data_IF_685396785057
#
_entry.id   IF_685396785057
#
_cell.length_a   1.000
_cell.length_b   1.000
_cell.length_c   1.000
_cell.angle_alpha   90.00
_cell.angle_beta   90.00
_cell.angle_gamma   90.00
#
_symmetry.space_group_name_H-M   'P 1'
#
loop_
_entity.id
_entity.type
_entity.pdbx_description
1 polymer ?
#
# COMPACT_ATOMS: atom_id res chain seq x y z
N UNK A 1 22.19 -0.10 9.43
CA UNK A 1 20.77 0.44 8.43
C UNK A 1 20.34 -0.26 7.54
N UNK A 2 21.28 -0.92 7.09
CA UNK A 2 21.17 -2.00 5.87
C UNK A 2 19.97 -3.04 6.27
N UNK A 3 20.44 -3.59 7.11
CA UNK A 3 19.47 -4.65 7.86
C UNK A 3 18.13 -4.38 8.08
N UNK A 4 17.61 -3.39 8.73
CA UNK A 4 16.30 -2.47 8.91
C UNK A 4 15.59 -2.59 7.70
N UNK A 5 16.33 -1.96 6.79
CA UNK A 5 15.66 -1.27 5.68
C UNK A 5 15.41 -2.48 4.78
N UNK A 6 16.14 -4.14 4.85
CA UNK A 6 16.25 -5.18 4.13
C UNK A 6 14.70 -5.73 5.14
N UNK A 7 15.11 -5.87 6.63
CA UNK A 7 13.59 -6.61 6.93
C UNK A 7 12.22 -6.06 6.64
N UNK A 8 12.31 -4.50 6.26
CA UNK A 8 11.25 -3.85 6.01
C UNK A 8 10.78 -4.04 4.34
N UNK A 9 11.81 -4.56 3.26
CA UNK A 9 11.38 -5.01 1.90
C UNK A 9 10.85 -6.35 1.97
N UNK A 10 11.38 -7.14 3.13
CA UNK A 10 10.80 -8.40 3.33
C UNK A 10 9.66 -8.70 3.55
N UNK A 11 9.47 -7.75 4.87
CA UNK A 11 7.91 -7.82 5.56
C UNK A 11 6.87 -6.83 3.85
N UNK A 12 7.51 -6.29 3.63
CA UNK A 12 6.22 -5.18 2.25
C UNK A 12 5.96 -6.52 1.62
N UNK A 13 7.27 -7.18 0.85
CA UNK A 13 6.54 -8.06 -0.08
C UNK A 13 5.78 -9.36 0.43
N UNK A 14 6.18 -9.55 1.63
CA UNK A 14 5.69 -10.68 2.71
C UNK A 14 3.94 -10.57 2.28
N UNK A 15 3.31 -8.84 2.74
CA UNK A 15 2.30 -8.30 2.85
C UNK A 15 1.54 -8.69 0.98
N UNK A 16 2.36 -8.02 0.68
CA UNK A 16 1.73 -8.39 -0.79
C UNK A 16 1.66 -10.06 -1.01
N UNK A 17 2.47 -10.75 -0.79
CA UNK A 17 2.30 -11.83 -1.24
C UNK A 17 0.87 -12.84 -0.54
N UNK A 18 0.35 -12.20 0.68
CA UNK A 18 -0.44 -12.34 1.20
C UNK A 18 -1.78 -12.08 0.87
N UNK A 19 -1.95 -10.65 0.49
CA UNK A 19 -3.05 -10.13 -0.50
C UNK A 19 -3.04 -10.86 -1.58
N UNK A 20 -1.86 -11.22 -2.74
CA UNK A 20 -2.60 -11.65 -3.83
C UNK A 20 -2.51 -13.33 -3.92
N UNK A 21 -2.18 -13.96 -2.76
CA UNK A 21 -2.54 -15.51 -2.62
C UNK A 21 -3.78 -15.88 -2.88
N UNK A 22 -5.11 -14.60 -3.17
CA UNK A 22 -6.33 -15.08 -3.26
C UNK A 22 -7.18 -16.11 -2.35
N UNK A 23 -6.36 -15.58 -1.17
CA UNK A 23 -7.20 -15.60 0.02
C UNK A 23 -8.79 -14.47 0.39
N UNK A 24 -9.67 -15.39 1.30
CA UNK A 24 -10.70 -14.42 1.91
C UNK A 24 -10.33 -12.76 1.70
N UNK A 25 -11.52 -12.32 1.26
CA UNK A 25 -10.75 -10.35 1.65
C UNK A 25 -10.55 -10.44 3.09
N UNK A 26 -10.99 -10.56 4.50
CA UNK A 26 -9.84 -10.02 5.39
C UNK A 26 -8.75 -10.56 5.19
N UNK A 27 -8.28 -11.82 4.84
CA UNK A 27 -6.56 -11.91 5.26
C UNK A 27 -6.07 -11.07 4.19
N UNK A 28 -6.41 -10.63 2.69
CA UNK A 28 -6.34 -9.90 2.01
C UNK A 28 -6.00 -8.52 2.54
N UNK A 29 -7.11 -7.88 3.39
CA UNK A 29 -6.98 -6.96 4.47
C UNK A 29 -5.59 -6.63 4.98
N UNK A 30 -5.51 -7.93 5.82
CA UNK A 30 -4.33 -7.83 6.88
C UNK A 30 -3.02 -7.58 5.86
N UNK A 31 -3.08 -8.59 4.96
CA UNK A 31 -2.02 -8.56 4.40
C UNK A 31 -1.25 -6.72 3.45
N UNK A 32 -2.60 -6.42 3.23
CA UNK A 32 -2.54 -5.09 2.89
C UNK A 32 -2.29 -4.25 4.02
N UNK A 33 -2.49 -4.40 5.16
CA UNK A 33 -2.03 -3.65 6.95
C UNK A 33 -0.40 -3.79 7.12
N UNK A 34 -0.33 -4.97 6.58
CA UNK A 34 1.40 -5.16 7.08
C UNK A 34 1.98 -4.52 5.70
N UNK A 35 1.42 -4.74 4.67
CA UNK A 35 2.46 -4.25 3.24
C UNK A 35 2.33 -2.98 3.60
N UNK A 36 1.25 -2.14 3.78
CA UNK A 36 1.74 -0.08 4.23
C UNK A 36 2.25 -0.32 5.22
N UNK A 37 2.52 -0.74 6.24
CA UNK A 37 3.15 -0.45 7.42
C UNK A 37 4.67 -0.18 7.29
N UNK A 38 4.53 -1.80 6.83
CA UNK A 38 6.41 -1.30 5.81
C UNK A 38 7.12 -0.91 5.10
N UNK A 39 6.13 -0.56 4.25
CA UNK A 39 5.95 0.38 3.24
C UNK A 39 6.22 1.65 3.87
N UNK A 40 5.60 2.44 4.66
CA UNK A 40 5.64 3.51 5.57
C UNK A 40 7.45 3.59 6.38
N UNK A 41 8.07 2.37 6.42
CA UNK A 41 8.79 2.15 7.57
C UNK A 41 10.18 2.60 6.45
N UNK A 42 9.90 2.04 4.93
CA UNK A 42 11.01 2.46 3.96
C UNK A 42 10.76 3.57 3.90
N UNK A 43 10.18 4.49 3.14
CA UNK A 43 10.10 5.60 3.08
C UNK A 43 10.32 6.35 4.22
N UNK A 44 9.89 6.08 5.48
CA UNK A 44 10.67 6.99 6.55
C UNK A 44 12.10 7.02 6.30
N UNK A 45 12.67 5.89 6.14
CA UNK A 45 14.00 5.67 6.49
C UNK A 45 14.85 6.39 4.52
N UNK A 46 14.08 6.88 4.28
CA UNK A 46 14.72 7.76 3.00
C UNK A 46 14.41 8.89 3.09
N UNK A 47 13.87 9.37 4.03
CA UNK A 47 13.50 10.88 4.43
C UNK A 47 12.41 11.29 3.89
N UNK A 48 11.62 10.40 3.25
CA UNK A 48 10.28 10.67 2.66
C UNK A 48 8.95 10.94 3.82
N UNK A 49 8.94 11.50 4.54
CA UNK A 49 7.70 11.68 5.93
C UNK A 49 6.73 11.95 5.13
N UNK A 50 6.84 12.94 4.17
CA UNK A 50 5.19 13.25 3.92
C UNK A 50 4.06 12.11 3.11
N UNK A 51 4.84 11.44 2.19
CA UNK A 51 4.52 10.54 1.57
C UNK A 51 4.26 9.90 2.14
N UNK A 52 5.06 9.24 3.29
CA UNK A 52 4.82 8.21 4.41
C UNK A 52 3.21 8.57 5.28
N UNK A 53 3.07 9.43 5.51
CA UNK A 53 2.42 9.85 5.87
C UNK A 53 0.68 10.17 5.40
N UNK A 54 1.02 10.50 4.19
CA UNK A 54 -0.19 10.41 2.75
C UNK A 54 -0.83 8.87 3.13
N UNK A 55 0.16 8.25 2.60
CA UNK A 55 0.02 6.53 2.23
C UNK A 55 -0.70 5.77 3.84
N UNK A 56 -0.18 6.24 5.18
CA UNK A 56 -1.23 5.71 6.31
C UNK A 56 -2.79 6.55 6.07
N UNK A 57 -2.54 7.71 5.70
CA UNK A 57 -4.57 8.61 5.94
C UNK A 57 -5.22 7.57 4.97
N UNK A 58 -4.93 7.78 3.80
CA UNK A 58 -5.31 7.47 2.33
C UNK A 58 -5.76 5.78 2.65
N UNK A 59 -4.54 5.39 2.70
CA UNK A 59 -4.51 3.59 2.43
C UNK A 59 -4.85 3.12 3.54
N UNK A 60 -4.51 3.21 4.96
CA UNK A 60 -5.19 2.61 5.60
C UNK A 60 -6.21 3.26 6.43
N UNK A 61 -6.51 4.61 6.26
CA UNK A 61 -7.30 5.19 6.59
C UNK A 61 -8.84 5.11 6.11
N UNK A 62 -8.33 5.45 5.26
CA UNK A 62 -9.25 5.63 3.83
C UNK A 62 -9.86 4.49 3.12
N UNK A 63 -8.95 3.65 2.08
CA UNK A 63 -9.44 2.14 0.97
C UNK A 63 -9.93 1.11 2.14
N UNK A 64 -8.80 1.09 2.83
CA UNK A 64 -9.18 0.10 3.83
C UNK A 64 -10.17 -0.34 4.85
N UNK A 65 -10.80 0.47 5.14
CA UNK A 65 -11.90 0.55 6.05
C UNK A 65 -12.94 0.58 5.43
N UNK A 66 -13.15 1.40 3.47
CA UNK A 66 -14.29 0.92 2.86
C UNK A 66 -13.86 -1.02 2.21
N UNK A 67 -12.65 -1.23 2.24
CA UNK A 67 -12.80 -2.61 1.71
C UNK A 67 -12.67 -3.33 3.20
N UNK A 68 -12.48 -3.23 4.23
CA UNK A 68 -12.91 -3.99 5.59
C UNK A 68 -14.55 -3.92 5.38
N UNK A 69 -15.38 -2.92 4.92
CA UNK A 69 -17.03 -2.87 5.27
C UNK A 69 -17.49 -3.77 4.05
N UNK A 70 -16.50 -3.81 2.92
CA UNK A 70 -17.59 -4.55 1.73
C UNK A 70 -17.03 -5.80 2.02
N UNK A 71 -15.82 -6.32 2.76
CA UNK A 71 -15.26 -7.69 2.85
C UNK A 71 -16.42 -8.19 3.90
N UNK A 72 -16.95 -7.78 5.16
CA UNK A 72 -17.80 -7.88 6.18
C UNK A 72 -19.33 -8.35 5.71
N UNK A 73 -19.38 -7.54 4.27
CA UNK A 73 -20.81 -7.95 3.91
C UNK A 73 -20.51 -8.75 2.65
N UNK A 74 -19.60 -9.40 2.46
CA UNK A 74 -19.22 -10.46 1.57
C UNK A 74 -19.08 -11.87 1.87
N UNK A 75 -18.20 -11.74 3.39
CA UNK A 75 -18.12 -13.16 3.74
C UNK A 75 -18.88 -13.97 4.26
N UNK A 76 -18.56 -15.57 4.24
CA UNK A 76 -19.21 -16.39 4.36
C UNK A 76 -18.57 -16.52 6.56
N UNK A 77 -19.51 -17.05 7.07
CA UNK A 77 -19.34 -16.87 8.49
C UNK A 77 -18.20 -18.27 8.59
N UNK A 78 -17.62 -18.75 7.94
CA UNK A 78 -16.13 -19.29 8.61
C UNK A 78 -14.85 -19.15 7.30
N UNK A 79 -14.22 -17.84 7.91
CA UNK A 79 -13.38 -18.01 6.52
C UNK A 79 -12.37 -19.60 6.56
N UNK A 80 -12.26 -19.78 5.59
CA UNK A 80 -10.92 -20.78 5.37
C UNK A 80 -9.88 -19.96 4.77
N UNK A 81 -8.42 -20.32 5.90
CA UNK A 81 -7.26 -19.89 5.21
C UNK A 81 -6.50 -20.68 4.18
N UNK A 82 -6.96 -21.11 2.61
CA UNK A 82 -6.53 -21.89 1.96
C UNK A 82 -4.95 -21.32 1.62
N UNK A 83 -4.25 -22.53 2.51
CA UNK A 83 -2.83 -22.27 1.66
C UNK A 83 -2.58 -22.97 0.62
N UNK A 84 -2.78 -22.25 -0.88
CA UNK A 84 -2.46 -23.24 -2.15
C UNK A 84 -0.74 -23.59 -2.46
N UNK A 85 -0.53 -24.19 -3.34
CA UNK A 85 0.66 -24.97 -3.21
C UNK A 85 1.42 -23.61 -4.04
N UNK A 86 0.96 -22.49 -4.78
CA UNK A 86 1.65 -21.91 -5.19
C UNK A 86 1.72 -20.74 -4.15
N UNK A 87 1.21 -20.19 -2.83
CA UNK A 87 1.52 -19.54 -1.70
C UNK A 87 2.21 -20.08 -0.61
N UNK A 88 2.80 -21.12 -0.82
CA UNK A 88 4.02 -22.14 -0.36
C UNK A 88 5.05 -22.07 -1.20
N UNK A 89 5.17 -22.34 -2.07
CA UNK A 89 6.00 -21.88 -3.55
C UNK A 89 6.37 -19.86 -3.28
N UNK A 90 5.52 -19.61 -3.07
CA UNK A 90 6.61 -17.44 -3.04
C UNK A 90 6.92 -17.47 -1.54
N UNK A 91 6.30 -18.32 -0.57
CA UNK A 91 7.01 -18.28 0.84
C UNK A 91 8.63 -18.76 0.95
N UNK A 92 8.73 -19.66 0.23
CA UNK A 92 9.85 -20.45 0.14
C UNK A 92 10.97 -20.08 -0.60
N UNK A 93 10.26 -19.35 -1.98
CA UNK A 93 11.09 -18.45 -2.50
C UNK A 93 12.11 -17.42 -1.58
N UNK A 94 10.83 -16.67 -1.18
CA UNK A 94 11.40 -15.36 -0.45
C UNK A 94 11.70 -16.12 0.75
N UNK A 95 12.09 -17.04 1.53
CA UNK A 95 13.01 -17.19 2.47
C UNK A 95 14.17 -17.83 2.15
N UNK A 96 14.37 -18.22 0.87
CA UNK A 96 15.75 -18.42 -0.13
C UNK A 96 16.04 -17.53 -0.41
N UNK A 97 15.45 -16.50 -0.98
CA UNK A 97 16.09 -15.53 -1.24
C UNK A 97 16.76 -14.88 -0.03
N UNK A 98 15.87 -14.30 0.66
CA UNK A 98 16.42 -13.40 1.99
C UNK A 98 17.46 -14.20 3.00
N UNK A 99 17.47 -15.89 2.92
CA UNK A 99 18.93 -16.43 3.54
C UNK A 99 19.85 -16.13 2.40
N UNK A 100 20.27 -16.20 0.93
CA UNK A 100 21.08 -16.16 -0.04
C UNK A 100 21.22 -14.73 0.21
N UNK A 101 20.98 -13.54 0.55
CA UNK A 101 20.95 -11.98 0.81
C UNK A 101 21.61 -12.18 1.93
N UNK A 102 21.21 -12.45 3.05
CA UNK A 102 22.41 -12.91 4.53
C UNK A 102 23.67 -13.21 4.18
N UNK A 103 24.11 -14.39 3.46
CA UNK A 103 25.19 -14.83 3.23
C UNK A 103 26.27 -14.28 2.32
N UNK A 104 25.20 -13.49 1.23
CA UNK A 104 26.50 -12.97 0.27
C UNK A 104 26.19 -11.22 0.25
N UNK A 105 25.27 -10.73 0.93
CA UNK A 105 25.96 -9.19 1.39
C UNK A 105 26.83 -8.91 1.45
N UNK A 106 27.81 -8.36 1.28
CA UNK A 106 28.76 -7.89 1.88
C UNK A 106 28.33 -6.61 1.84
N UNK A 107 28.73 -5.57 3.55
CA UNK A 107 27.53 -4.10 3.65
C UNK A 107 27.86 -3.19 3.02
N UNK A 108 28.32 -2.97 1.79
CA UNK A 108 28.87 -1.79 1.37
C UNK A 108 27.94 -1.36 -0.08
N UNK A 109 27.12 -2.40 -0.97
CA UNK A 109 26.45 -2.48 -1.83
C UNK A 109 25.29 -1.80 -1.37
N UNK A 110 24.51 -1.88 -0.85
CA UNK A 110 23.32 -1.97 0.60
C UNK A 110 23.42 -0.04 1.09
N UNK A 111 24.11 0.07 1.61
CA UNK A 111 24.40 1.52 1.75
C UNK A 111 24.53 2.19 0.72
N UNK A 112 25.00 1.90 -0.03
CA UNK A 112 24.79 2.75 -1.49
C UNK A 112 23.53 3.07 -1.56
N UNK A 113 22.45 1.88 -2.02
CA UNK A 113 21.12 2.22 -2.59
C UNK A 113 20.17 2.81 -1.62
N UNK A 114 20.60 2.96 0.17
CA UNK A 114 19.44 3.69 0.83
C UNK A 114 20.35 4.83 1.16
N UNK A 115 21.51 5.46 1.30
CA UNK A 115 22.65 6.34 1.88
C UNK A 115 22.77 7.40 0.71
N UNK A 116 21.70 6.93 -0.91
CA UNK A 116 22.39 7.68 -1.62
C UNK A 116 21.57 8.87 -2.59
N UNK A 117 21.21 9.15 -1.16
CA UNK A 117 20.28 10.67 -1.24
C UNK A 117 21.34 11.70 -0.28
N UNK A 118 22.59 12.17 -0.76
CA UNK A 118 23.09 13.28 -0.40
C UNK A 118 22.25 14.24 0.54
N UNK A 119 21.97 14.40 1.69
CA UNK A 119 21.93 15.19 2.45
C UNK A 119 22.35 16.75 2.07
N UNK A 120 21.68 16.96 1.17
CA UNK A 120 21.93 18.40 1.48
C UNK A 120 21.62 19.29 2.09
N UNK A 121 22.56 20.35 3.10
CA UNK A 121 21.47 20.95 3.46
C UNK A 121 20.63 21.85 3.36
N UNK A 122 19.35 21.71 3.30
CA UNK A 122 18.15 22.45 3.17
C UNK A 122 17.42 23.05 4.30
N UNK A 123 16.93 23.63 5.06
CA UNK A 123 16.40 23.87 6.41
C UNK A 123 15.20 23.63 6.11
N UNK A 124 14.72 23.12 4.96
CA UNK A 124 13.38 22.82 4.69
C UNK A 124 13.74 21.02 3.82
N UNK A 125 12.97 19.88 4.63
CA UNK A 125 12.33 18.56 3.79
C UNK A 125 11.97 18.86 2.24
N UNK A 126 12.85 18.43 1.33
CA UNK A 126 12.37 18.27 0.13
C UNK A 126 10.91 18.33 -0.04
N UNK A 127 10.79 16.98 0.34
CA UNK A 127 9.08 16.53 0.75
C UNK A 127 8.02 17.88 0.63
N UNK A 128 8.26 18.72 1.68
CA UNK A 128 7.52 19.97 2.02
C UNK A 128 7.44 21.16 0.61
N UNK A 129 8.53 20.97 0.36
CA UNK A 129 8.79 22.19 -1.06
C UNK A 129 8.50 21.67 -2.16
N UNK A 130 7.96 20.55 -1.92
CA UNK A 130 7.31 19.48 -3.39
C UNK A 130 5.45 19.60 -3.29
N UNK A 131 5.80 19.69 -2.24
CA UNK A 131 3.85 19.95 -1.95
C UNK A 131 3.12 21.56 -2.32
N UNK A 132 4.27 22.24 -2.30
CA UNK A 132 3.75 23.74 -2.09
C UNK A 132 4.17 23.76 -3.69
N UNK A 133 5.03 23.27 -4.66
CA UNK A 133 5.08 23.41 -6.18
C UNK A 133 3.92 22.94 -6.63
N UNK A 134 3.05 21.50 -6.32
CA UNK A 134 2.31 21.29 -6.19
C UNK A 134 0.70 22.47 -6.75
N UNK A 135 0.44 22.81 -5.83
CA UNK A 135 -0.31 24.24 -5.34
C UNK A 135 -0.31 25.81 -6.59
N UNK A 136 1.07 25.97 -6.67
CA UNK A 136 1.37 26.65 -7.76
C UNK A 136 1.05 26.20 -8.94
N UNK A 137 2.42 25.18 -9.78
CA UNK A 137 2.82 25.12 -11.25
C UNK A 137 1.38 23.92 -11.23
N UNK A 138 1.44 22.88 -10.58
CA UNK A 138 0.41 21.87 -10.63
C UNK A 138 -1.34 22.36 -10.41
N UNK A 139 -1.58 23.40 -10.31
CA UNK A 139 -2.92 23.52 -10.45
C UNK A 139 -3.60 22.97 -11.42
N UNK A 140 -3.65 23.20 -12.64
CA UNK A 140 -4.28 22.97 -13.70
C UNK A 140 -4.02 21.05 -13.41
N UNK A 141 -3.33 20.35 -13.41
CA UNK A 141 -3.35 19.14 -12.59
C UNK A 141 -4.44 18.93 -11.71
N UNK A 142 -4.45 19.73 -10.18
CA UNK A 142 -5.50 19.60 -9.20
C UNK A 142 -7.11 19.75 -9.93
N UNK A 143 -7.31 20.68 -10.64
CA UNK A 143 -8.51 21.03 -11.27
C UNK A 143 -9.05 19.76 -12.09
N UNK A 144 -8.05 19.13 -12.78
CA UNK A 144 -8.38 17.57 -13.45
C UNK A 144 -8.80 16.53 -12.40
N UNK A 145 -7.97 16.75 -11.28
CA UNK A 145 -7.88 15.07 -10.97
C UNK A 145 -9.29 15.59 -9.64
N UNK A 146 -9.90 16.95 -9.10
CA UNK A 146 -10.85 17.59 -8.54
C UNK A 146 -12.10 17.01 -9.28
N UNK A 147 -11.92 17.19 -10.63
CA UNK A 147 -13.36 17.00 -11.67
C UNK A 147 -13.92 15.16 -11.67
N UNK A 148 -12.33 14.91 -11.84
CA UNK A 148 -12.25 13.49 -11.91
C UNK A 148 -12.99 12.52 -10.63
N UNK A 149 -12.55 13.25 -9.27
CA UNK A 149 -13.23 12.39 -8.34
C UNK A 149 -14.78 12.38 -7.97
N UNK A 150 -14.96 14.46 -8.63
CA UNK A 150 -16.66 14.45 -8.45
C UNK A 150 -17.38 13.83 -9.36
N UNK A 151 -16.76 13.47 -10.47
CA UNK A 151 -17.68 12.90 -11.44
C UNK A 151 -17.46 11.43 -11.46
N UNK A 152 -16.82 10.44 -10.67
CA UNK A 152 -16.61 8.94 -9.68
C UNK A 152 -17.50 9.26 -9.03
N UNK A 153 -18.02 10.35 -8.08
CA UNK A 153 -19.13 10.53 -6.90
C UNK A 153 -20.21 10.56 -7.59
N UNK A 154 -20.74 10.84 -8.45
CA UNK A 154 -21.73 10.56 -9.02
C UNK A 154 -22.07 9.20 -9.87
N UNK A 155 -21.14 9.00 -10.47
CA UNK A 155 -21.31 7.18 -10.80
C UNK A 155 -21.76 6.42 -10.18
N UNK A 156 -20.73 6.60 -8.72
CA UNK A 156 -20.99 5.99 -7.84
C UNK A 156 -22.64 5.92 -7.01
N UNK A 157 -22.79 7.50 -6.98
CA UNK A 157 -24.20 7.85 -5.90
C UNK A 157 -25.39 7.29 -7.69
N UNK A 158 -25.01 6.73 -8.93
CA UNK A 158 -25.84 6.85 -9.50
C UNK A 158 -26.12 5.20 -9.56
N UNK A 159 -24.89 4.56 -9.56
CA UNK A 159 -24.84 3.05 -9.29
C UNK A 159 -26.01 2.23 -7.86
N UNK A 160 -25.42 3.46 -7.10
CA UNK A 160 -26.43 3.06 -5.35
C UNK A 160 -27.95 3.40 -5.45
N UNK A 161 -28.03 4.35 -6.37
CA UNK A 161 -29.70 5.16 -6.55
C UNK A 161 -30.44 4.08 -7.38
N UNK A 162 -29.67 3.01 -8.36
CA UNK A 162 -30.38 2.38 -9.25
C UNK A 162 -31.15 1.06 -8.52
N UNK A 163 -30.01 0.76 -7.23
CA UNK A 163 -30.77 -0.22 -6.07
C UNK A 163 -32.35 -0.25 -5.64
N UNK A 164 -32.80 1.34 -6.12
CA UNK A 164 -33.91 1.75 -5.11
C UNK A 164 -35.22 2.12 -6.38
N UNK A 165 -34.53 1.86 -7.47
CA UNK A 165 -35.73 1.87 -9.01
C UNK A 165 -35.44 0.59 -9.58
N UNK A 166 -34.72 -0.42 -9.15
CA UNK A 166 -34.74 -1.84 -10.37
C UNK A 166 -35.57 -2.37 -10.02
N UNK A 167 -36.24 -3.35 -10.50
CA UNK A 167 -37.02 -4.53 -10.31
C UNK A 167 -36.34 -5.66 -9.78
N UNK A 168 -35.35 -5.69 -9.00
CA UNK A 168 -34.27 -6.93 -8.90
C UNK A 168 -34.82 -7.11 -7.42
N UNK A 169 -36.14 -7.19 -6.61
CA UNK A 169 -36.64 -7.95 -5.33
C UNK A 169 -36.23 -8.76 -5.11
N UNK A 170 -34.92 -9.83 -4.71
CA UNK A 170 -34.63 -10.75 -4.71
C UNK A 170 -35.67 -11.53 -3.68
N UNK A 171 -36.10 -12.22 -3.52
CA UNK A 171 -36.82 -13.00 -3.30
C UNK A 171 -36.12 -14.19 -1.84
#
# INVERSE_FOLDING_TARGET
MAYVSFLALVGLVAGFIVMSSNSSPYFAALGLVVGAVFGCWILVNVGISFLSLVLVLIYLGGMLVVFAYSASLASEPYPEFRVNGFMLMWIIMMLVVSFIFILVCDMFIFEGLFTGVEEGWGMVGQDTSGVSLMYNLGKAMLIISGWALLLTLFVVLGITWGVFCGSLRAV
#
